data_IF_323049466454
#
_entry.id   IF_323049466454
#
_cell.length_a   1.000
_cell.length_b   1.000
_cell.length_c   1.000
_cell.angle_alpha   90.00
_cell.angle_beta   90.00
_cell.angle_gamma   90.00
#
_symmetry.space_group_name_H-M   'P 1'
#
loop_
_entity.id
_entity.type
_entity.pdbx_description
1 polymer ?
#
# COMPACT_ATOMS: atom_id res chain seq x y z
N UNK A 1 28.31 25.80 -50.50
CA UNK A 1 28.67 25.45 -49.30
C UNK A 1 26.89 25.94 -48.70
N UNK A 2 26.00 25.19 -49.19
CA UNK A 2 24.87 25.41 -48.34
C UNK A 2 24.48 23.71 -47.99
N UNK A 3 24.12 23.65 -47.32
CA UNK A 3 23.55 21.96 -46.82
C UNK A 3 23.87 21.57 -45.19
N UNK A 4 24.61 21.39 -44.23
CA UNK A 4 24.92 20.63 -43.10
C UNK A 4 23.84 21.27 -42.32
N UNK A 5 23.20 22.58 -42.42
CA UNK A 5 22.86 23.06 -41.09
C UNK A 5 21.11 22.72 -40.78
N UNK A 6 20.51 22.00 -42.16
CA UNK A 6 19.04 21.58 -42.29
C UNK A 6 18.74 20.54 -41.99
N UNK A 7 19.75 19.62 -41.58
CA UNK A 7 19.50 17.92 -41.18
C UNK A 7 19.01 18.10 -40.01
N UNK A 8 20.35 18.63 -38.86
CA UNK A 8 20.09 18.60 -37.68
C UNK A 8 18.30 19.36 -36.98
N UNK A 9 18.12 20.45 -37.80
CA UNK A 9 16.62 20.85 -37.43
C UNK A 9 15.40 20.37 -37.58
N UNK A 10 15.55 19.31 -39.02
CA UNK A 10 14.70 18.66 -39.46
C UNK A 10 14.93 17.16 -37.96
N UNK A 11 15.39 16.98 -37.67
CA UNK A 11 15.97 16.07 -36.54
C UNK A 11 14.92 16.31 -34.82
N UNK A 12 15.68 17.48 -35.15
CA UNK A 12 15.65 18.05 -33.43
C UNK A 12 13.99 18.17 -33.54
N UNK A 13 13.32 18.78 -34.22
CA UNK A 13 11.42 18.77 -34.53
C UNK A 13 11.11 17.64 -34.07
N UNK A 14 11.43 16.21 -34.92
CA UNK A 14 10.44 15.08 -34.78
C UNK A 14 10.73 14.55 -33.39
N UNK A 15 12.02 14.69 -32.86
CA UNK A 15 12.81 14.17 -31.25
C UNK A 15 11.91 14.75 -30.34
N UNK A 16 11.86 16.44 -29.95
CA UNK A 16 11.38 17.18 -28.77
C UNK A 16 9.85 16.41 -28.76
N UNK A 17 9.54 16.32 -29.54
CA UNK A 17 7.60 15.82 -29.19
C UNK A 17 7.57 14.47 -28.11
N UNK A 18 8.68 14.14 -28.78
CA UNK A 18 8.75 12.40 -27.90
C UNK A 18 9.24 12.48 -26.49
N UNK A 19 10.03 13.35 -26.43
CA UNK A 19 10.89 13.85 -25.19
C UNK A 19 10.03 14.57 -24.13
N UNK A 20 8.77 14.96 -24.48
CA UNK A 20 7.71 15.44 -23.99
C UNK A 20 6.70 14.63 -23.12
N UNK A 21 6.79 13.40 -23.63
CA UNK A 21 5.79 12.19 -22.94
C UNK A 21 6.40 12.16 -21.50
N UNK A 22 7.27 11.46 -21.44
CA UNK A 22 8.27 11.12 -20.13
C UNK A 22 8.00 12.14 -19.24
N UNK A 23 8.02 13.31 -19.87
CA UNK A 23 8.33 14.30 -19.60
C UNK A 23 6.76 15.24 -18.47
N UNK A 24 5.81 15.00 -19.35
CA UNK A 24 4.12 15.15 -19.15
C UNK A 24 3.83 14.02 -17.74
N UNK A 25 4.50 12.53 -18.07
CA UNK A 25 4.24 11.35 -16.99
C UNK A 25 4.31 12.39 -16.00
N UNK A 26 5.91 12.97 -15.32
CA UNK A 26 6.66 12.64 -14.53
C UNK A 26 5.40 13.92 -14.02
N UNK A 27 5.54 15.00 -14.72
CA UNK A 27 4.89 15.96 -14.15
C UNK A 27 3.59 15.90 -13.50
N UNK A 28 2.70 14.64 -14.29
CA UNK A 28 1.20 14.32 -13.76
C UNK A 28 1.46 13.81 -12.34
N UNK A 29 2.69 12.40 -12.24
CA UNK A 29 2.61 11.77 -11.36
C UNK A 29 3.33 12.48 -9.98
N UNK A 30 4.06 13.71 -10.66
CA UNK A 30 4.76 14.69 -9.09
C UNK A 30 3.57 15.90 -8.80
N UNK A 31 2.53 16.08 -9.71
CA UNK A 31 1.29 16.88 -8.99
C UNK A 31 0.49 15.79 -8.29
N UNK A 32 -0.04 14.74 -8.37
CA UNK A 32 -0.88 14.10 -7.98
C UNK A 32 0.00 14.26 -6.56
N UNK A 33 0.86 13.47 -6.58
CA UNK A 33 1.82 13.14 -5.41
C UNK A 33 1.59 14.74 -4.36
N UNK A 34 2.34 16.21 -5.03
CA UNK A 34 1.88 16.90 -4.26
C UNK A 34 0.46 17.46 -3.54
N UNK A 35 -0.37 17.35 -4.98
CA UNK A 35 -1.97 17.50 -3.94
C UNK A 35 -2.06 16.74 -2.91
N UNK A 36 -2.04 15.23 -2.94
CA UNK A 36 -1.80 14.07 -1.70
C UNK A 36 -1.36 15.26 -0.72
N UNK A 37 0.12 15.64 -0.89
CA UNK A 37 0.75 16.02 0.76
C UNK A 37 -0.32 17.08 1.26
N UNK A 38 -0.74 17.92 0.22
CA UNK A 38 -1.48 19.10 0.34
C UNK A 38 -2.81 19.11 0.98
N UNK A 39 -3.84 17.82 0.98
CA UNK A 39 -5.15 17.22 1.14
C UNK A 39 -4.84 16.63 2.78
N UNK A 40 -3.33 16.04 2.59
CA UNK A 40 -3.03 15.36 4.23
C UNK A 40 -2.82 16.25 5.09
N UNK A 41 -1.73 17.53 4.81
CA UNK A 41 -1.43 18.20 5.50
C UNK A 41 -2.91 19.60 6.18
N UNK A 42 -3.37 19.57 4.96
CA UNK A 42 -4.69 20.75 4.85
C UNK A 42 -5.88 20.22 6.02
N UNK A 43 -5.73 18.80 5.96
CA UNK A 43 -6.71 18.18 7.12
C UNK A 43 -6.72 18.18 8.43
N UNK A 44 -7.62 18.84 8.95
CA UNK A 44 -7.85 18.57 10.40
C UNK A 44 -7.92 17.56 11.16
N UNK A 45 -8.46 16.25 10.21
CA UNK A 45 -8.61 14.73 10.50
C UNK A 45 -7.25 14.41 11.42
N UNK A 46 -7.13 15.00 12.70
CA UNK A 46 -5.63 14.43 13.67
C UNK A 46 -4.81 13.60 12.90
N UNK A 47 -4.64 13.69 11.96
CA UNK A 47 -2.85 13.52 11.18
C UNK A 47 -1.69 14.22 11.91
N UNK A 48 -0.73 13.85 12.25
CA UNK A 48 0.22 13.70 12.90
C UNK A 48 1.04 14.88 12.87
N UNK A 49 0.91 16.41 11.42
CA UNK A 49 1.53 17.23 11.12
C UNK A 49 1.01 18.63 10.16
N UNK A 50 0.50 19.38 11.41
CA UNK A 50 0.01 20.70 9.78
C UNK A 50 1.82 20.85 10.17
N UNK A 51 2.27 21.21 9.26
CA UNK A 51 3.07 21.45 8.86
C UNK A 51 2.75 22.05 7.54
N UNK A 52 2.51 23.95 8.32
CA UNK A 52 2.89 24.94 6.76
C UNK A 52 4.31 25.27 5.98
N UNK A 53 5.19 24.42 6.66
CA UNK A 53 6.18 24.53 5.63
C UNK A 53 5.81 23.91 4.44
N UNK A 54 5.52 22.61 4.87
CA UNK A 54 5.42 21.44 3.62
C UNK A 54 4.01 21.64 3.17
N UNK A 55 3.12 22.06 3.37
CA UNK A 55 2.00 22.56 2.60
C UNK A 55 2.32 24.04 1.18
N UNK A 56 3.12 24.52 2.00
CA UNK A 56 3.18 25.92 1.07
C UNK A 56 4.52 25.54 0.46
N UNK A 57 5.61 24.41 0.84
CA UNK A 57 6.78 23.85 -0.21
C UNK A 57 6.10 23.97 -1.37
N UNK A 58 5.24 22.57 -1.10
CA UNK A 58 3.95 21.95 -1.91
C UNK A 58 2.97 22.38 -2.90
N UNK A 59 2.79 23.83 -2.45
CA UNK A 59 1.91 24.30 -3.10
C UNK A 59 2.76 25.22 -4.45
N UNK A 60 3.49 26.37 -3.81
CA UNK A 60 4.96 26.53 -4.32
C UNK A 60 5.23 25.83 -5.91
N UNK A 61 5.69 24.41 -5.52
CA UNK A 61 6.15 23.49 -6.21
C UNK A 61 5.28 22.86 -7.59
N UNK A 62 4.01 23.01 -6.61
CA UNK A 62 2.72 22.79 -7.60
C UNK A 62 2.45 23.82 -8.55
N UNK A 63 2.28 25.10 -8.28
CA UNK A 63 2.70 25.82 -9.46
C UNK A 63 3.55 26.09 -9.87
N UNK A 64 4.77 26.09 -10.00
CA UNK A 64 5.97 26.12 -10.56
C UNK A 64 5.64 24.78 -12.07
N UNK A 65 5.27 23.56 -11.46
CA UNK A 65 4.44 22.45 -12.92
C UNK A 65 3.22 23.00 -13.48
N UNK A 66 2.34 23.63 -13.13
CA UNK A 66 2.00 23.73 -13.51
C UNK A 66 1.99 25.09 -14.67
N UNK A 67 2.79 26.27 -14.32
CA UNK A 67 3.62 27.20 -15.17
C UNK A 67 4.24 26.65 -16.51
N UNK A 68 5.03 25.31 -16.21
CA UNK A 68 5.54 24.67 -17.32
C UNK A 68 5.06 24.33 -17.87
N UNK A 69 3.95 23.51 -17.32
CA UNK A 69 3.26 22.71 -17.97
C UNK A 69 2.74 23.91 -19.52
N UNK A 70 1.74 24.78 -18.86
CA UNK A 70 1.27 25.73 -19.54
C UNK A 70 1.99 26.70 -20.50
N UNK A 71 3.71 26.98 -20.14
CA UNK A 71 4.59 27.31 -20.77
C UNK A 71 4.79 26.43 -22.25
N UNK A 72 4.87 25.15 -22.01
CA UNK A 72 5.43 24.44 -23.05
C UNK A 72 3.62 23.98 -24.21
N UNK A 73 2.55 24.16 -23.41
CA UNK A 73 1.33 24.47 -24.12
C UNK A 73 1.17 25.31 -25.03
N UNK A 74 1.52 26.46 -24.73
CA UNK A 74 1.84 27.29 -25.64
C UNK A 74 2.48 27.56 -26.28
N UNK A 75 4.01 27.18 -26.49
CA UNK A 75 4.83 27.26 -27.12
C UNK A 75 4.81 26.16 -28.17
N UNK A 76 4.33 24.52 -27.85
CA UNK A 76 3.73 23.77 -28.76
C UNK A 76 2.61 24.52 -29.73
N UNK A 77 1.78 25.08 -29.05
CA UNK A 77 0.46 25.42 -29.97
C UNK A 77 1.19 26.80 -31.21
N UNK A 78 1.86 27.88 -30.46
CA UNK A 78 2.20 28.63 -31.40
C UNK A 78 3.52 28.24 -32.22
N UNK A 79 4.24 27.36 -32.08
CA UNK A 79 5.40 27.11 -32.87
C UNK A 79 5.17 25.96 -34.04
N UNK A 80 4.69 24.85 -33.10
CA UNK A 80 4.34 23.38 -34.16
C UNK A 80 3.22 23.24 -34.79
N UNK A 81 1.77 24.24 -34.39
CA UNK A 81 0.98 23.95 -34.75
C UNK A 81 0.25 22.17 -34.98
N UNK A 82 1.31 21.43 -33.85
CA UNK A 82 0.87 20.07 -34.11
C UNK A 82 0.36 19.50 -32.62
N UNK A 83 -0.94 18.40 -33.08
CA UNK A 83 -2.10 17.91 -32.56
C UNK A 83 -1.22 17.05 -31.45
N UNK A 84 -0.41 16.72 -31.32
CA UNK A 84 0.65 16.14 -30.21
C UNK A 84 0.49 16.96 -28.76
N UNK A 85 0.28 17.90 -28.91
CA UNK A 85 -0.04 18.45 -27.78
C UNK A 85 -1.14 18.62 -26.76
N UNK A 86 -2.40 18.13 -27.41
CA UNK A 86 -3.60 17.20 -27.13
C UNK A 86 -3.53 15.86 -26.18
N UNK A 87 -2.36 15.27 -27.47
CA UNK A 87 -1.49 14.02 -26.62
C UNK A 87 -1.03 14.29 -24.92
N UNK A 88 -0.29 15.07 -24.98
CA UNK A 88 0.51 15.19 -23.71
C UNK A 88 -0.56 15.78 -22.80
N UNK A 89 -1.24 16.60 -23.05
CA UNK A 89 -1.96 17.08 -21.95
C UNK A 89 -3.13 15.77 -21.25
N UNK A 90 -3.54 14.91 -22.35
CA UNK A 90 -4.21 13.62 -21.53
C UNK A 90 -3.37 12.71 -21.48
N UNK A 91 -2.18 12.52 -21.59
CA UNK A 91 -1.01 11.91 -20.60
C UNK A 91 -0.70 12.14 -19.17
N UNK A 92 -0.64 13.48 -19.28
CA UNK A 92 -0.33 14.60 -17.72
C UNK A 92 -1.98 14.36 -16.90
N UNK A 93 -3.00 13.90 -17.27
CA UNK A 93 -3.97 13.75 -16.64
C UNK A 93 -4.24 12.41 -16.72
N UNK A 94 -4.20 11.57 -17.38
CA UNK A 94 -3.63 10.12 -17.19
C UNK A 94 -2.91 9.44 -16.24
N UNK A 95 -2.19 10.32 -15.92
CA UNK A 95 -0.72 10.14 -15.20
C UNK A 95 -1.31 10.25 -13.43
N UNK A 96 -2.00 11.74 -13.39
CA UNK A 96 -2.71 11.98 -12.13
C UNK A 96 -3.58 10.97 -11.46
N UNK A 97 -4.39 10.51 -12.47
CA UNK A 97 -5.09 9.53 -12.40
C UNK A 97 -4.73 7.79 -12.03
N UNK A 98 -3.70 7.61 -12.75
CA UNK A 98 -2.78 6.29 -12.57
C UNK A 98 -2.05 6.55 -11.57
N UNK A 99 -1.51 7.41 -11.16
CA UNK A 99 -0.08 7.81 -9.86
C UNK A 99 -1.21 7.19 -8.63
N UNK A 100 -2.34 7.31 -8.33
CA UNK A 100 -2.89 6.56 -7.20
C UNK A 100 -2.65 5.11 -7.06
N UNK A 101 -3.19 4.27 -7.74
CA UNK A 101 -2.83 2.42 -8.45
C UNK A 101 -1.62 2.74 -8.07
N UNK A 102 -0.52 3.05 -9.11
CA UNK A 102 0.84 2.76 -9.00
C UNK A 102 1.70 3.00 -7.49
N UNK A 103 0.91 3.93 -6.90
CA UNK A 103 1.45 3.60 -5.65
C UNK A 103 1.24 2.89 -4.83
N UNK A 104 -0.16 2.76 -4.76
CA UNK A 104 -1.12 1.26 -3.98
C UNK A 104 -0.23 0.29 -4.20
N UNK A 105 0.05 0.43 -5.49
CA UNK A 105 1.24 -0.81 -5.87
C UNK A 105 2.30 -1.16 -5.13
N UNK A 106 2.96 -0.80 -5.51
CA UNK A 106 4.42 -0.52 -5.28
C UNK A 106 4.54 -0.25 -3.72
N UNK A 107 3.53 0.32 -2.47
CA UNK A 107 3.96 0.33 -1.15
C UNK A 107 3.60 -1.52 -1.15
N UNK A 108 2.35 -1.87 -1.55
CA UNK A 108 2.12 -2.92 -1.59
C UNK A 108 3.45 -4.03 -1.46
N UNK A 109 3.87 -4.30 -2.44
CA UNK A 109 5.26 -4.58 -2.96
C UNK A 109 6.15 -4.27 -2.08
N UNK A 110 6.79 -3.08 -1.56
CA UNK A 110 7.63 -2.61 -0.34
C UNK A 110 7.13 -3.24 0.76
N UNK A 111 6.25 -3.54 1.29
CA UNK A 111 5.82 -4.14 2.32
C UNK A 111 5.72 -5.45 2.41
N UNK A 112 5.72 -6.29 1.65
CA UNK A 112 5.63 -7.47 1.48
C UNK A 112 6.57 -8.43 2.44
N UNK A 113 6.22 -8.99 3.03
CA UNK A 113 7.71 -9.68 3.98
C UNK A 113 8.33 -10.49 3.01
N UNK A 114 9.84 -11.12 3.21
CA UNK A 114 10.69 -12.03 2.42
C UNK A 114 9.75 -13.53 2.78
N UNK A 115 9.73 -14.06 1.80
CA UNK A 115 9.41 -15.38 1.55
C UNK A 115 10.44 -16.10 2.69
N UNK A 116 11.31 -16.32 2.73
CA UNK A 116 11.75 -16.76 4.17
C UNK A 116 11.53 -16.68 5.59
N UNK A 117 10.95 -15.56 5.78
CA UNK A 117 10.02 -14.92 6.84
C UNK A 117 9.30 -15.56 7.03
N UNK A 118 8.17 -15.46 5.93
CA UNK A 118 7.01 -16.40 5.54
C UNK A 118 6.98 -17.80 6.58
N UNK A 119 8.12 -18.45 5.50
CA UNK A 119 7.97 -20.00 6.05
C UNK A 119 8.62 -19.94 6.97
N UNK A 120 9.78 -19.27 7.67
CA UNK A 120 10.04 -19.34 9.18
C UNK A 120 9.13 -19.53 10.02
N UNK A 121 7.93 -18.20 9.59
CA UNK A 121 6.69 -18.04 10.47
C UNK A 121 5.84 -19.56 10.63
N UNK A 122 5.76 -19.98 9.43
CA UNK A 122 4.83 -20.79 9.22
C UNK A 122 5.42 -22.29 10.20
N UNK A 123 6.61 -22.56 9.79
CA UNK A 123 7.05 -23.77 10.10
C UNK A 123 7.26 -23.95 11.81
N UNK A 124 7.43 -22.24 12.37
CA UNK A 124 7.32 -22.17 13.59
C UNK A 124 6.36 -22.39 14.54
N UNK A 125 4.87 -22.06 13.98
CA UNK A 125 3.42 -22.16 13.97
C UNK A 125 2.99 -23.22 14.27
N UNK A 126 3.58 -24.26 13.06
CA UNK A 126 3.10 -25.79 12.81
C UNK A 126 3.93 -26.65 13.78
N UNK A 127 5.27 -26.18 14.29
CA UNK A 127 5.88 -26.99 15.01
C UNK A 127 5.37 -26.61 16.57
N UNK A 128 4.55 -25.65 16.78
CA UNK A 128 4.11 -25.37 18.07
C UNK A 128 3.07 -26.11 18.67
N UNK A 129 1.68 -25.83 17.36
CA UNK A 129 1.06 -26.53 16.88
C UNK A 129 0.65 -27.87 18.17
N UNK A 130 1.34 -28.84 17.01
CA UNK A 130 2.00 -30.41 16.83
C UNK A 130 2.34 -30.31 18.64
N UNK A 131 3.29 -29.59 19.10
CA UNK A 131 4.05 -29.79 20.47
C UNK A 131 2.59 -29.49 21.74
N UNK A 132 1.84 -28.77 21.49
CA UNK A 132 0.52 -28.21 22.33
C UNK A 132 -0.42 -29.34 22.12
N UNK A 133 -0.25 -30.15 21.16
CA UNK A 133 -1.20 -31.17 20.70
C UNK A 133 -2.58 -30.56 20.50
N UNK A 134 -2.71 -28.80 20.11
CA UNK A 134 -3.81 -28.15 19.43
C UNK A 134 -4.61 -28.41 18.42
N UNK A 135 -5.95 -28.51 18.50
CA UNK A 135 -6.54 -29.45 17.25
C UNK A 135 -6.53 -28.33 16.00
N UNK A 136 -5.51 -27.94 15.76
CA UNK A 136 -5.79 -27.24 14.19
C UNK A 136 -4.94 -27.34 13.36
N UNK A 137 -5.05 -27.25 12.32
CA UNK A 137 -3.91 -27.37 10.90
C UNK A 137 -3.48 -26.14 10.60
N UNK A 138 -2.39 -25.42 10.16
CA UNK A 138 -2.04 -24.61 9.70
C UNK A 138 -2.27 -24.62 8.30
N UNK A 139 -3.20 -23.65 7.74
CA UNK A 139 -3.05 -23.43 5.99
C UNK A 139 -2.37 -22.45 5.30
N UNK A 140 -1.22 -23.65 4.86
CA UNK A 140 -0.30 -22.82 4.13
C UNK A 140 -0.64 -21.62 3.40
N UNK A 141 -1.54 -22.28 1.93
CA UNK A 141 -1.89 -21.49 0.95
C UNK A 141 -2.42 -19.87 1.54
N UNK A 142 -4.00 -20.15 2.28
CA UNK A 142 -4.77 -19.76 2.89
C UNK A 142 -3.67 -18.25 3.53
N UNK A 143 -2.32 -18.68 4.20
CA UNK A 143 -2.06 -17.53 5.14
C UNK A 143 -1.07 -17.03 4.22
N UNK A 144 -0.33 -17.44 2.86
CA UNK A 144 0.32 -16.81 1.57
C UNK A 144 -0.43 -15.95 0.77
N UNK A 145 -1.58 -16.65 0.55
CA UNK A 145 -2.81 -15.65 -0.04
C UNK A 145 -3.26 -14.32 0.36
N UNK A 146 -3.45 -14.76 1.61
CA UNK A 146 -3.90 -13.11 2.64
C UNK A 146 -2.37 -12.02 3.19
N UNK A 147 -1.22 -12.91 3.29
CA UNK A 147 0.18 -12.22 3.37
C UNK A 147 0.21 -11.61 2.13
N UNK A 148 -0.07 -12.32 0.74
CA UNK A 148 0.22 -11.24 -0.44
C UNK A 148 -0.74 -10.34 -0.69
N UNK A 149 -2.22 -10.36 -0.27
CA UNK A 149 -3.31 -9.30 -0.19
C UNK A 149 -3.11 -8.25 0.88
N UNK A 150 -2.55 -8.32 1.80
CA UNK A 150 -2.66 -7.54 2.86
C UNK A 150 -0.78 -6.77 3.19
N UNK A 151 0.09 -7.79 2.27
CA UNK A 151 1.61 -6.94 2.55
C UNK A 151 2.08 -7.13 4.24
N UNK A 152 1.13 -8.19 4.85
CA UNK A 152 1.85 -8.24 6.08
C UNK A 152 1.87 -9.50 6.65
N UNK A 153 2.69 -10.01 7.37
CA UNK A 153 2.93 -11.29 7.56
C UNK A 153 1.28 -12.12 8.16
N UNK A 154 0.65 -12.80 7.54
CA UNK A 154 -0.27 -13.53 8.01
C UNK A 154 0.04 -14.92 8.40
N UNK A 155 -0.99 -15.79 9.70
CA UNK A 155 -0.73 -17.07 9.92
C UNK A 155 -2.30 -17.63 9.95
N UNK A 156 -2.93 -18.58 8.98
CA UNK A 156 -4.04 -18.88 9.43
C UNK A 156 -4.55 -20.40 9.58
N UNK A 157 -4.98 -20.45 11.15
CA UNK A 157 -4.81 -21.42 11.22
C UNK A 157 -6.29 -22.44 11.25
N UNK A 158 -7.03 -23.56 11.09
CA UNK A 158 -8.08 -23.55 11.01
C UNK A 158 -8.22 -25.10 11.39
N UNK A 159 -9.48 -25.06 12.46
CA UNK A 159 -9.73 -26.45 13.66
C UNK A 159 -9.80 -27.77 13.22
N UNK A 160 -9.41 -28.57 13.50
CA UNK A 160 -9.25 -29.84 12.82
C UNK A 160 -10.79 -30.64 13.12
N UNK A 161 -10.88 -30.52 14.49
CA UNK A 161 -12.08 -30.72 15.24
C UNK A 161 -13.73 -29.88 14.61
N UNK A 162 -14.88 -30.11 14.87
CA UNK A 162 -16.06 -29.33 15.51
C UNK A 162 -16.26 -28.78 16.19
N UNK A 163 -17.20 -27.61 16.63
CA UNK A 163 -17.16 -26.62 17.57
C UNK A 163 -16.39 -25.54 17.47
N UNK A 164 -17.07 -24.80 18.44
CA UNK A 164 -16.49 -23.20 18.63
C UNK A 164 -15.02 -23.36 19.43
N UNK A 165 -13.96 -22.02 18.82
CA UNK A 165 -12.84 -22.18 19.49
C UNK A 165 -13.36 -22.33 21.14
N UNK A 166 -12.26 -23.01 22.27
CA UNK A 166 -12.71 -22.66 23.41
C UNK A 166 -11.31 -21.65 23.83
N UNK A 167 -11.51 -21.10 24.89
CA UNK A 167 -11.03 -19.78 25.40
C UNK A 167 -9.79 -20.42 25.84
N UNK A 168 -9.22 -21.70 26.18
CA UNK A 168 -8.19 -22.51 26.51
C UNK A 168 -7.07 -22.46 25.21
N UNK A 169 -7.77 -23.18 23.70
CA UNK A 169 -7.13 -23.06 23.03
C UNK A 169 -6.94 -21.59 22.45
N UNK A 170 -7.96 -20.89 22.32
CA UNK A 170 -7.52 -18.98 22.14
C UNK A 170 -6.17 -18.55 22.94
N UNK A 171 -6.35 -18.86 24.35
CA UNK A 171 -5.01 -18.34 25.12
C UNK A 171 -3.47 -19.07 24.87
N UNK A 172 -4.17 -20.27 24.38
CA UNK A 172 -2.75 -21.19 24.05
C UNK A 172 -1.98 -20.86 23.02
N UNK A 173 -2.72 -20.62 21.92
CA UNK A 173 -2.30 -19.94 20.18
C UNK A 173 -1.86 -18.24 20.66
N UNK A 174 -2.50 -17.61 21.68
CA UNK A 174 -2.00 -16.23 21.87
C UNK A 174 -0.32 -16.31 22.62
N UNK A 175 -0.53 -17.25 23.60
CA UNK A 175 0.64 -17.63 24.04
C UNK A 175 2.17 -17.72 23.36
N UNK A 176 2.05 -18.71 22.65
CA UNK A 176 2.64 -18.98 21.17
C UNK A 176 3.17 -17.92 20.65
N UNK A 177 2.48 -16.99 20.27
CA UNK A 177 2.56 -15.83 19.03
C UNK A 177 4.09 -15.23 19.59
N UNK A 178 4.95 -15.55 18.13
CA UNK A 178 6.37 -14.80 18.59
C UNK A 178 6.28 -13.39 18.73
N UNK A 179 7.48 -12.58 19.04
CA UNK A 179 7.52 -11.20 19.34
C UNK A 179 7.56 -10.36 18.02
N UNK A 180 6.93 -10.74 17.05
CA UNK A 180 6.58 -10.03 16.04
C UNK A 180 5.70 -9.48 15.18
N UNK A 181 5.58 -8.60 14.84
CA UNK A 181 3.84 -7.92 14.47
C UNK A 181 3.67 -8.59 12.89
N UNK A 182 2.35 -10.16 13.64
CA UNK A 182 2.15 -10.77 13.29
C UNK A 182 0.33 -11.05 13.14
N UNK A 183 -0.30 -11.25 11.60
CA UNK A 183 -1.66 -11.70 12.17
C UNK A 183 -2.04 -12.80 12.04
N UNK A 184 -2.58 -13.61 13.21
CA UNK A 184 -3.02 -14.55 13.38
C UNK A 184 -4.53 -14.27 12.80
N UNK A 185 -4.70 -15.98 12.15
CA UNK A 185 -6.44 -15.65 11.76
C UNK A 185 -7.24 -17.42 12.35
N UNK A 186 -7.57 -17.61 12.81
CA UNK A 186 -8.12 -18.72 13.43
C UNK A 186 -9.65 -18.60 12.92
N UNK A 187 -9.79 -20.01 12.17
CA UNK A 187 -10.67 -20.58 11.65
C UNK A 187 -11.47 -21.89 12.25
N UNK A 188 -12.73 -22.26 13.04
CA UNK A 188 -13.05 -23.17 13.21
C UNK A 188 -13.29 -24.01 11.75
N UNK A 189 -13.91 -25.46 12.14
CA UNK A 189 -13.69 -26.71 10.95
C UNK A 189 -14.70 -25.85 9.71
N UNK A 190 -15.44 -25.28 9.86
CA UNK A 190 -16.59 -24.86 9.08
C UNK A 190 -16.26 -23.25 8.29
N UNK A 191 -15.36 -23.06 8.91
CA UNK A 191 -14.84 -21.75 8.39
C UNK A 191 -16.17 -20.34 8.17
N UNK A 192 -17.16 -20.77 9.19
CA UNK A 192 -17.95 -20.01 9.79
C UNK A 192 -17.56 -18.90 10.52
N UNK A 193 -17.17 -19.10 12.02
CA UNK A 193 -16.63 -18.59 12.23
C UNK A 193 -14.59 -18.47 12.33
N UNK A 194 -14.63 -16.68 12.78
CA UNK A 194 -13.37 -15.95 12.09
C UNK A 194 -12.96 -15.54 13.65
N UNK A 195 -12.04 -15.25 14.09
CA UNK A 195 -11.09 -15.02 14.75
C UNK A 195 -10.11 -14.19 14.22
N UNK A 196 -9.64 -13.00 13.52
CA UNK A 196 -8.13 -11.96 13.95
C UNK A 196 -7.84 -11.78 14.50
N UNK A 197 -6.67 -11.84 15.21
CA UNK A 197 -5.53 -11.30 15.34
C UNK A 197 -4.65 -10.35 15.48
N UNK A 198 -3.99 -9.29 15.60
CA UNK A 198 -2.84 -8.62 15.97
C UNK A 198 -2.01 -8.49 16.73
N UNK A 199 -1.06 -9.34 16.82
CA UNK A 199 0.16 -9.30 17.78
C UNK A 199 1.24 -8.10 17.44
N UNK A 200 1.46 -7.72 19.07
CA UNK A 200 2.53 -6.80 18.41
C UNK A 200 3.62 -7.86 19.07
N UNK A 201 5.17 -7.18 18.84
CA UNK A 201 6.16 -7.66 19.16
C UNK A 201 7.03 -7.74 20.83
N UNK A 202 5.43 -7.06 21.66
CA UNK A 202 5.93 -7.31 23.13
C UNK A 202 4.86 -8.13 23.62
N UNK A 203 3.95 -8.97 22.60
CA UNK A 203 2.88 -9.95 22.82
C UNK A 203 1.70 -9.17 23.05
N UNK A 204 1.64 -8.22 22.72
CA UNK A 204 0.00 -7.04 23.53
C UNK A 204 -0.62 -7.24 21.87
N UNK A 205 -2.03 -7.52 22.34
CA UNK A 205 -2.76 -7.64 21.15
C UNK A 205 -3.33 -6.15 20.88
N UNK A 206 -2.61 -5.60 19.69
CA UNK A 206 -2.94 -4.34 18.76
C UNK A 206 -4.43 -4.14 18.49
N UNK A 207 -4.87 -5.27 17.89
CA UNK A 207 -6.25 -5.58 17.33
C UNK A 207 -6.82 -6.78 17.19
N UNK A 208 -8.02 -7.11 17.52
CA UNK A 208 -8.91 -8.37 17.54
C UNK A 208 -10.27 -7.90 16.66
N UNK A 209 -10.74 -8.77 15.91
CA UNK A 209 -12.01 -9.11 14.88
C UNK A 209 -12.90 -10.73 14.93
N UNK A 210 -14.19 -10.35 14.98
CA UNK A 210 -15.02 -9.56 15.21
C UNK A 210 -15.03 -9.19 16.69
N UNK A 211 -15.36 -7.80 16.87
CA UNK A 211 -15.47 -7.26 18.11
C UNK A 211 -16.11 -8.18 19.49
N UNK A 212 -16.92 -8.97 19.24
CA UNK A 212 -17.70 -9.47 20.07
C UNK A 212 -17.39 -10.95 20.06
N UNK A 213 -16.80 -11.71 20.00
CA UNK A 213 -15.78 -12.45 19.79
C UNK A 213 -14.53 -11.88 20.55
N UNK A 214 -13.69 -11.32 20.55
CA UNK A 214 -12.79 -10.80 21.51
C UNK A 214 -13.23 -10.55 22.44
N UNK A 215 -14.31 -9.58 22.66
CA UNK A 215 -15.12 -9.35 24.37
C UNK A 215 -15.18 -10.99 25.04
N UNK A 216 -15.43 -12.17 24.27
CA UNK A 216 -15.80 -13.09 24.56
C UNK A 216 -14.67 -13.93 25.18
N UNK A 217 -13.63 -13.44 24.77
CA UNK A 217 -12.27 -14.33 25.33
C UNK A 217 -11.80 -13.06 26.46
N UNK A 218 -12.38 -11.72 26.52
CA UNK A 218 -11.81 -10.81 27.29
C UNK A 218 -10.30 -10.38 26.82
N UNK A 219 -10.07 -10.58 25.67
CA UNK A 219 -8.95 -9.43 24.99
C UNK A 219 -9.01 -8.01 25.54
N UNK A 220 -8.52 -7.35 25.64
CA UNK A 220 -8.41 -6.35 26.59
C UNK A 220 -7.11 -5.54 25.02
N UNK A 221 -7.48 -4.89 24.69
CA UNK A 221 -7.11 -4.14 23.50
C UNK A 221 -7.34 -2.65 23.48
N UNK A 222 -5.55 -1.37 23.14
CA UNK A 222 -6.96 -0.03 23.25
C UNK A 222 -7.33 -0.14 21.77
N UNK A 223 -8.38 0.56 22.66
CA UNK A 223 -9.70 1.00 21.41
C UNK A 223 -9.00 2.37 20.79
N UNK A 224 -8.08 1.53 20.07
CA UNK A 224 -7.25 3.02 19.02
C UNK A 224 -8.29 2.60 17.81
N UNK A 225 -8.48 3.79 17.36
CA UNK A 225 -9.03 4.11 15.95
C UNK A 225 -7.49 3.95 15.06
N UNK A 226 -8.04 2.85 13.93
CA UNK A 226 -7.21 2.62 13.05
C UNK A 226 -7.69 3.52 11.88
N UNK A 227 -6.82 4.30 11.80
CA UNK A 227 -6.59 5.22 10.40
C UNK A 227 -6.49 3.65 9.12
N UNK A 228 -7.40 3.45 8.75
CA UNK A 228 -7.17 2.56 7.79
C UNK A 228 -6.32 2.78 6.16
#
# INVERSE_FOLDING_TARGET
MKTVSGLGIKLLKNIIPILCWPISALMGFSTFYLLGTMLFTASNAGLPTKDTFVFTRSLFLLLLILAVLVGSCIWLFRKMRNPLYYVNILFYMAFIFVAPWILNNYERIRSMPPVKEQKALQQYYAEKINALELPYHLDIDESFSETKKSGRLFVVLTKTIEGDIALSEFQSIVNISPSQGIFLTLYNKEKDMVIGLAAAGDKSIKDCSPYLLCKKYNVDYPKGEWNL
#
